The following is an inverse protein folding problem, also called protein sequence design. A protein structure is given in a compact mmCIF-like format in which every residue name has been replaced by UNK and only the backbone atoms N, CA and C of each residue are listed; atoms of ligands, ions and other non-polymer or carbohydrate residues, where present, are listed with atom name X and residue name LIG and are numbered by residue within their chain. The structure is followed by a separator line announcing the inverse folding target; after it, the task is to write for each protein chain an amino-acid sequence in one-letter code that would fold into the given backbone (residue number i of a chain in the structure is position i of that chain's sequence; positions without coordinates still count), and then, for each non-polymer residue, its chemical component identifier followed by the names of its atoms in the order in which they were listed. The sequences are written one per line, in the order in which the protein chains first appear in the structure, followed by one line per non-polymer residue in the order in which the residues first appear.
data_IF_123946383441
#
_entry.id   IF_123946383441
#
_cell.length_a   1.000
_cell.length_b   1.000
_cell.length_c   1.000
_cell.angle_alpha   90.00
_cell.angle_beta   90.00
_cell.angle_gamma   90.00
#
_symmetry.space_group_name_H-M   'P 1'
#
loop_
_entity.id
_entity.type
_entity.pdbx_description
1 polymer ?
#
# COMPACT_ATOMS: atom_id res chain seq x y z
N UNK A 1 57.70 25.20 -4.75
CA UNK A 1 57.04 25.92 -4.26
C UNK A 1 55.63 25.26 -4.28
N UNK A 2 54.45 24.61 -3.47
CA UNK A 2 53.94 22.96 -4.09
C UNK A 2 52.32 23.63 -4.22
N UNK A 3 51.86 23.09 -4.84
CA UNK A 3 50.63 23.66 -5.86
C UNK A 3 49.91 22.26 -4.85
N UNK A 4 49.15 22.20 -4.04
CA UNK A 4 47.88 21.14 -3.28
C UNK A 4 46.95 21.34 -3.65
N UNK A 5 47.12 20.50 -5.06
CA UNK A 5 45.15 19.76 -5.17
C UNK A 5 44.31 19.56 -4.57
N UNK A 6 43.33 20.56 -4.06
CA UNK A 6 42.34 20.02 -3.24
C UNK A 6 41.68 18.93 -4.10
N UNK A 7 41.63 17.11 -3.44
CA UNK A 7 40.90 16.39 -3.81
C UNK A 7 39.65 16.56 -2.44
N UNK A 8 39.01 17.03 -2.70
CA UNK A 8 37.33 16.61 -1.84
C UNK A 8 37.61 15.72 -1.95
N UNK A 9 37.45 14.18 -1.40
CA UNK A 9 36.75 12.74 -1.26
C UNK A 9 35.31 12.79 -0.87
N UNK A 10 34.38 12.81 -1.76
CA UNK A 10 33.21 12.72 -1.44
C UNK A 10 32.96 11.41 -0.87
N UNK A 11 32.45 11.13 0.38
CA UNK A 11 32.16 9.75 0.99
C UNK A 11 31.40 8.98 0.06
N UNK A 12 31.87 7.75 0.63
CA UNK A 12 31.00 6.64 -0.21
C UNK A 12 29.36 6.53 0.17
N UNK A 13 28.24 6.19 -0.88
CA UNK A 13 27.29 6.24 -0.57
C UNK A 13 27.14 5.77 0.29
N UNK A 14 25.76 6.48 1.27
CA UNK A 14 25.32 5.24 2.61
C UNK A 14 24.19 4.07 1.74
N UNK A 15 25.28 2.86 1.68
CA UNK A 15 24.08 1.64 1.88
C UNK A 15 22.95 1.51 2.31
N UNK A 16 21.63 1.80 1.88
CA UNK A 16 20.26 1.77 2.85
C UNK A 16 20.41 0.57 2.69
N UNK A 17 19.93 0.69 4.58
CA UNK A 17 19.60 -0.68 5.05
C UNK A 17 18.07 -1.25 4.65
N UNK A 18 17.94 -2.38 4.61
CA UNK A 18 16.89 -3.13 4.07
C UNK A 18 15.41 -2.75 4.61
N UNK A 19 14.76 -2.38 4.35
CA UNK A 19 13.30 -1.79 5.49
C UNK A 19 13.34 -2.96 6.45
N UNK A 20 13.11 -2.83 7.31
CA UNK A 20 12.39 -4.33 8.63
C UNK A 20 10.78 -4.68 7.66
N UNK A 21 10.74 -5.87 7.96
CA UNK A 21 9.47 -6.28 7.57
C UNK A 21 8.15 -6.00 8.13
N UNK A 22 8.32 -5.31 9.22
CA UNK A 22 7.02 -4.72 9.72
C UNK A 22 6.93 -3.42 9.05
N UNK A 23 8.10 -2.86 8.66
CA UNK A 23 8.09 -1.39 8.07
C UNK A 23 7.92 -1.54 6.38
N UNK A 24 7.58 -2.93 6.06
CA UNK A 24 7.33 -3.38 4.34
C UNK A 24 6.00 -3.35 4.30
N UNK A 25 5.35 -4.20 5.43
CA UNK A 25 3.82 -4.46 5.45
C UNK A 25 3.29 -3.50 5.78
N UNK A 26 3.65 -2.29 6.44
CA UNK A 26 2.91 -0.95 7.12
C UNK A 26 2.97 -0.58 5.78
N UNK A 27 4.01 -0.01 4.69
CA UNK A 27 3.95 0.11 3.35
C UNK A 27 2.90 -0.41 2.91
N UNK A 28 3.36 -1.56 2.47
CA UNK A 28 2.07 -2.83 1.82
C UNK A 28 0.52 -2.10 2.12
N UNK A 29 0.15 -2.27 3.74
CA UNK A 29 -1.12 -1.81 3.93
C UNK A 29 -1.50 -0.28 3.41
N UNK A 30 -0.67 0.46 3.66
CA UNK A 30 -1.39 2.19 2.89
C UNK A 30 -1.21 1.81 1.63
N UNK A 31 -0.17 1.51 0.84
CA UNK A 31 -0.90 0.87 -0.41
C UNK A 31 -1.85 0.49 -0.95
N UNK A 32 -2.54 -1.07 -0.48
CA UNK A 32 -3.80 -2.04 -0.31
C UNK A 32 -4.88 -0.65 -0.16
N UNK A 33 -4.77 0.56 0.88
CA UNK A 33 -6.17 1.29 1.37
C UNK A 33 -6.30 2.33 -0.03
N UNK A 34 -5.18 2.59 -0.55
CA UNK A 34 -4.98 3.25 -1.86
C UNK A 34 -5.72 2.48 -2.84
N UNK A 35 -5.09 1.10 -3.75
CA UNK A 35 -5.75 0.64 -4.81
C UNK A 35 -7.31 0.49 -4.30
N UNK A 36 -7.55 -0.23 -2.76
CA UNK A 36 -8.56 -0.27 -2.67
C UNK A 36 -9.79 0.89 -2.75
N UNK A 37 -9.44 2.35 -2.10
CA UNK A 37 -9.79 3.42 -2.88
C UNK A 37 -10.19 3.56 -4.12
N UNK A 38 -8.48 3.28 -5.12
CA UNK A 38 -9.19 3.44 -6.78
C UNK A 38 -9.96 2.54 -7.38
N UNK A 39 -10.23 1.59 -6.67
CA UNK A 39 -11.36 0.35 -6.92
C UNK A 39 -12.93 1.16 -6.87
N UNK A 40 -12.82 1.57 -5.92
CA UNK A 40 -14.03 1.76 -5.52
C UNK A 40 -14.43 3.37 -5.98
N UNK A 41 -13.67 4.32 -6.05
CA UNK A 41 -13.83 5.22 -7.23
C UNK A 41 -14.40 5.18 -9.00
N UNK A 42 -13.10 4.01 -9.19
CA UNK A 42 -13.17 3.51 -10.62
C UNK A 42 -12.98 2.16 -11.25
N UNK A 43 -14.09 1.31 -10.68
CA UNK A 43 -14.19 0.25 -10.83
C UNK A 43 -13.65 -0.34 -11.73
N UNK A 44 -12.36 -1.36 -11.68
CA UNK A 44 -11.02 -1.76 -13.13
C UNK A 44 -11.31 -3.26 -12.52
N UNK A 45 -10.66 -4.05 -13.06
CA UNK A 45 -9.94 -5.21 -13.08
C UNK A 45 -8.75 -4.90 -11.91
N UNK A 46 -9.42 -5.70 -10.75
CA UNK A 46 -8.32 -6.02 -9.77
C UNK A 46 -6.81 -6.46 -10.00
N UNK A 47 -7.15 -7.54 -11.45
CA UNK A 47 -5.73 -7.79 -11.82
C UNK A 47 -5.00 -6.53 -12.32
N UNK A 48 -5.53 -5.64 -13.17
CA UNK A 48 -5.04 -4.80 -13.82
C UNK A 48 -4.77 -3.65 -12.64
N UNK A 49 -4.91 -3.58 -11.72
CA UNK A 49 -4.80 -2.48 -10.29
C UNK A 49 -3.74 -3.13 -9.63
N UNK A 50 -3.69 -4.18 -9.67
CA UNK A 50 -2.43 -4.63 -8.73
C UNK A 50 -1.24 -4.73 -9.83
N UNK A 51 -1.11 -4.40 -11.19
CA UNK A 51 0.04 -4.97 -11.66
C UNK A 51 0.20 -3.27 -11.72
N UNK A 52 -0.73 -2.23 -12.06
CA UNK A 52 -0.14 -1.42 -11.85
C UNK A 52 0.81 -0.75 -10.82
N UNK A 53 0.21 -0.81 -9.76
CA UNK A 53 0.50 -0.17 -8.26
C UNK A 53 1.75 -0.97 -8.74
N UNK A 54 2.19 -2.27 -9.00
CA UNK A 54 3.11 -3.20 -8.33
C UNK A 54 4.53 -2.38 -9.87
N UNK A 55 4.08 -2.09 -10.82
CA UNK A 55 5.07 -1.28 -11.09
C UNK A 55 5.16 0.04 -11.11
N UNK A 56 4.60 0.88 -10.67
CA UNK A 56 4.44 2.39 -9.98
C UNK A 56 5.27 2.08 -8.50
N UNK A 57 5.36 1.43 -7.87
CA UNK A 57 5.64 0.70 -6.51
C UNK A 57 6.98 0.07 -6.19
N UNK A 58 7.43 -0.52 -7.52
CA UNK A 58 8.51 -1.73 -7.69
C UNK A 58 10.11 -0.97 -6.34
N UNK A 59 9.78 0.48 -6.51
CA UNK A 59 11.16 0.72 -5.73
C UNK A 59 10.51 1.31 -4.62
N UNK A 60 9.75 1.28 -4.23
CA UNK A 60 9.01 1.35 -2.50
C UNK A 60 9.60 0.16 -1.64
N UNK A 61 10.06 0.41 -0.74
CA UNK A 61 10.27 -0.35 0.63
C UNK A 61 9.29 -1.28 0.97
N UNK A 62 8.28 -1.54 0.36
CA UNK A 62 6.88 -1.85 0.73
C UNK A 62 6.75 -3.86 0.29
N UNK A 63 5.78 -4.53 0.84
CA UNK A 63 6.04 -6.08 0.64
C UNK A 63 4.95 -5.91 -0.50
N UNK A 64 5.55 -6.01 -1.49
CA UNK A 64 4.42 -6.22 -2.82
C UNK A 64 3.78 -7.66 -3.23
N UNK A 65 4.27 -8.44 -2.42
CA UNK A 65 3.52 -9.59 -2.66
C UNK A 65 2.43 -9.79 -1.39
N UNK A 66 2.47 -9.08 0.05
CA UNK A 66 1.16 -8.93 0.86
C UNK A 66 0.84 -8.31 0.33
N UNK A 67 0.43 -7.05 -0.68
CA UNK A 67 0.02 -5.64 -0.92
C UNK A 67 -0.66 -6.71 -2.03
N UNK A 68 -0.48 -7.65 -2.90
CA UNK A 68 -1.37 -8.09 -4.23
C UNK A 68 -2.07 -9.00 -3.71
N UNK A 69 -1.85 -9.58 -2.56
CA UNK A 69 -2.65 -10.93 -1.70
C UNK A 69 -3.59 -10.38 -1.13
N UNK A 70 -3.31 -9.20 -0.22
CA UNK A 70 -4.42 -8.50 0.59
C UNK A 70 -5.38 -7.45 -0.70
N UNK A 71 -5.24 -7.03 -1.58
CA UNK A 71 -5.86 -6.45 -2.59
C UNK A 71 -6.75 -7.14 -2.96
N UNK A 72 -6.37 -8.26 -3.86
CA UNK A 72 -7.19 -9.70 -4.27
C UNK A 72 -7.97 -10.23 -3.33
N UNK A 73 -8.02 -10.48 -2.07
CA UNK A 73 -8.45 -10.91 -0.75
C UNK A 73 -9.75 -10.41 -0.29
N UNK A 74 -9.52 -8.64 -0.35
CA UNK A 74 -10.67 -8.21 -0.20
C UNK A 74 -11.41 -7.91 -1.29
N UNK A 75 -10.84 -7.50 -2.34
CA UNK A 75 -11.75 -7.09 -3.19
C UNK A 75 -13.05 -8.56 -3.74
N UNK A 76 -12.20 -9.76 -3.29
CA UNK A 76 -13.09 -11.18 -3.68
C UNK A 76 -14.03 -11.18 -2.71
N UNK A 77 -13.91 -10.88 -1.33
CA UNK A 77 -14.44 -11.15 -0.18
C UNK A 77 -15.05 -10.17 0.29
N UNK A 78 -15.62 -9.12 -0.61
CA UNK A 78 -15.81 -7.28 0.25
C UNK A 78 -17.23 -7.43 0.64
N UNK A 79 -18.23 -7.68 0.07
CA UNK A 79 -19.69 -8.39 0.40
C UNK A 79 -19.86 -9.09 2.08
N UNK A 80 -18.57 -10.10 1.54
CA UNK A 80 -18.80 -10.47 2.98
C UNK A 80 -18.12 -9.87 4.55
N UNK A 81 -17.00 -9.06 3.93
CA UNK A 81 -16.04 -8.43 5.08
C UNK A 81 -17.65 -7.07 5.43
N UNK A 82 -18.02 -6.47 4.27
CA UNK A 82 -18.99 -5.99 4.80
C UNK A 82 -19.79 -6.04 5.47
N UNK A 83 -21.01 -7.43 5.59
CA UNK A 83 -21.52 -7.98 6.65
C UNK A 83 -20.95 -8.25 7.96
N UNK A 84 -19.64 -8.79 7.73
CA UNK A 84 -19.13 -8.94 9.22
C UNK A 84 -19.04 -7.26 10.08
N UNK A 85 -18.75 -6.48 9.41
CA UNK A 85 -18.60 -4.91 10.29
C UNK A 85 -19.86 -4.24 10.02
N UNK A 86 -21.42 -4.89 9.21
CA UNK A 86 -22.14 -3.80 9.49
C UNK A 86 -23.19 -3.92 10.78
N UNK A 87 -22.96 -4.88 11.70
CA UNK A 87 -24.01 -5.00 12.55
C UNK A 87 -22.83 -3.95 13.57
N UNK A 88 -21.63 -3.48 13.83
CA UNK A 88 -21.22 -3.14 14.47
C UNK A 88 -20.90 -1.39 14.05
N UNK A 89 -21.63 -1.16 13.25
CA UNK A 89 -21.63 0.45 13.23
C UNK A 89 -22.62 0.78 13.55
N UNK A 90 -22.52 2.66 14.04
CA UNK A 90 -23.78 3.54 14.71
C UNK A 90 -24.51 3.91 13.14
N UNK A 91 -24.00 3.60 12.35
CA UNK A 91 -24.76 4.45 11.09
C UNK A 91 -24.81 3.28 9.57
N UNK A 92 -25.30 3.63 8.26
CA UNK A 92 -25.71 2.48 7.19
C UNK A 92 -23.97 2.92 6.78
N UNK A 93 -24.15 1.27 5.92
CA UNK A 93 -22.84 1.06 4.98
C UNK A 93 -22.77 2.43 4.16
N UNK A 94 -23.71 2.60 3.55
CA UNK A 94 -23.44 3.98 2.30
C UNK A 94 -23.35 5.06 2.63
N UNK A 95 -23.16 5.60 4.09
CA UNK A 95 -22.91 6.42 4.72
C UNK A 95 -21.03 6.37 4.91
N UNK A 96 -20.79 5.91 5.20
CA UNK A 96 -19.41 5.31 4.61
C UNK A 96 -18.32 6.23 3.79
N UNK A 97 -17.19 7.01 4.46
CA UNK A 97 -16.72 7.60 3.14
C UNK A 97 -16.40 5.91 2.42
N UNK A 98 -15.45 6.26 0.78
CA UNK A 98 -14.78 4.88 -0.01
C UNK A 98 -13.73 4.74 1.08
N UNK A 99 -12.57 5.70 2.08
CA UNK A 99 -11.33 5.24 2.66
C UNK A 99 -11.81 4.80 3.77
N UNK A 100 -12.97 4.63 4.50
CA UNK A 100 -13.40 4.21 5.28
C UNK A 100 -13.94 2.82 5.41
N UNK A 101 -14.14 2.62 4.22
CA UNK A 101 -14.98 1.21 3.71
C UNK A 101 -13.84 0.42 3.52
N UNK A 102 -12.96 0.97 2.78
CA UNK A 102 -11.07 0.54 2.56
C UNK A 102 -10.62 0.01 4.00
N UNK A 103 -11.15 0.87 4.63
CA UNK A 103 -9.61 0.55 6.35
C UNK A 103 -10.64 -0.56 6.77
N UNK A 104 -11.78 -0.46 7.05
CA UNK A 104 -12.80 -1.49 7.50
C UNK A 104 -12.88 -2.62 6.79
N UNK A 105 -12.54 -3.39 5.73
CA UNK A 105 -12.54 -4.27 4.78
C UNK A 105 -11.19 -4.62 4.95
N UNK A 106 -10.40 -3.85 4.71
CA UNK A 106 -8.73 -4.58 5.27
C UNK A 106 -8.28 -4.99 6.57
N UNK A 107 -9.18 -4.29 7.26
CA UNK A 107 -9.11 -4.81 8.79
C UNK A 107 -9.25 -5.73 10.27
N UNK A 108 -10.52 -6.29 8.99
CA UNK A 108 -11.91 -7.40 9.07
C UNK A 108 -11.15 -8.63 8.81
#
# INVERSE_FOLDING_TARGET
MIVTKRDGGEAPPRRKRPPSASRARQQARRLAVQALYQDQINPASVHELVAEFRVHHESDDADLEYFAAAVTGVSRAARELDTLYAPLLDRALDELDPVERAILRLGT
#
